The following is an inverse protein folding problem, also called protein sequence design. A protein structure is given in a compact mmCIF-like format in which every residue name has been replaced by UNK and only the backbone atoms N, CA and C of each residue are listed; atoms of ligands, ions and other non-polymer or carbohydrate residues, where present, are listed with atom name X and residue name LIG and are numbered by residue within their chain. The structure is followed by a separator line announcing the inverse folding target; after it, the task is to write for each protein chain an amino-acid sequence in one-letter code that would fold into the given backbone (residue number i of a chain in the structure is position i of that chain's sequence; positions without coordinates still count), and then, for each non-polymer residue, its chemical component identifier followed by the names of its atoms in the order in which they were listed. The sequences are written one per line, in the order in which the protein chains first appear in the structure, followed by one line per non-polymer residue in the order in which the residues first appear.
data_IF_902430431124
#
_entry.id   IF_902430431124
#
_cell.length_a   1.000
_cell.length_b   1.000
_cell.length_c   1.000
_cell.angle_alpha   90.00
_cell.angle_beta   90.00
_cell.angle_gamma   90.00
#
_symmetry.space_group_name_H-M   'P 1'
#
loop_
_entity.id
_entity.type
_entity.pdbx_description
1 polymer ?
#
# COMPACT_ATOMS: atom_id res chain seq x y z
N UNK A 1 23.07 -4.45 -14.63
CA UNK A 1 22.09 -5.20 -14.01
C UNK A 1 21.30 -5.01 -12.47
N UNK A 2 21.61 -4.93 -11.61
CA UNK A 2 20.83 -4.16 -10.15
C UNK A 2 20.67 -3.35 -9.73
N UNK A 3 22.12 -2.89 -10.23
CA UNK A 3 21.67 -0.58 -9.51
C UNK A 3 20.86 -0.20 -10.55
N UNK A 4 20.91 -1.02 -11.89
CA UNK A 4 20.73 -0.40 -13.01
C UNK A 4 19.00 -0.48 -13.23
N UNK A 5 18.50 -1.69 -12.28
CA UNK A 5 17.16 -1.48 -12.03
C UNK A 5 16.73 -1.01 -11.11
N UNK A 6 17.21 -1.07 -10.13
CA UNK A 6 16.97 0.11 -8.94
C UNK A 6 17.00 1.32 -9.51
N UNK A 7 18.30 1.72 -10.30
CA UNK A 7 17.98 3.28 -10.99
C UNK A 7 16.75 3.55 -12.01
N UNK A 8 16.30 2.41 -12.37
CA UNK A 8 14.82 2.71 -13.20
C UNK A 8 13.70 2.93 -12.27
N UNK A 9 14.11 1.89 -11.19
CA UNK A 9 12.23 2.27 -10.25
C UNK A 9 12.90 3.34 -9.70
N UNK A 10 13.80 4.42 -9.69
CA UNK A 10 14.01 5.91 -9.15
C UNK A 10 13.78 7.05 -10.34
N UNK A 11 13.61 6.30 -11.63
CA UNK A 11 13.78 6.83 -12.37
C UNK A 11 12.20 7.40 -12.77
N UNK A 12 11.45 6.97 -12.74
CA UNK A 12 9.67 6.79 -12.56
C UNK A 12 9.72 7.79 -11.62
N UNK A 13 8.59 8.93 -11.92
CA UNK A 13 7.45 9.70 -10.80
C UNK A 13 6.42 8.65 -10.29
N UNK A 14 6.37 7.60 -10.67
CA UNK A 14 5.59 6.31 -10.07
C UNK A 14 6.07 6.05 -8.66
N UNK A 15 4.61 6.02 -8.05
CA UNK A 15 5.30 5.92 -6.33
C UNK A 15 5.09 4.29 -6.03
N UNK A 16 6.39 4.45 -4.78
CA UNK A 16 6.83 3.41 -4.94
C UNK A 16 5.74 2.01 -4.36
N UNK A 17 5.89 0.81 -4.95
CA UNK A 17 5.03 -0.14 -4.28
C UNK A 17 5.77 -1.58 -3.83
N UNK A 18 5.60 -2.03 -2.42
CA UNK A 18 6.73 -3.45 -2.44
C UNK A 18 5.60 -4.70 -2.59
N UNK A 19 6.26 -5.52 -3.81
CA UNK A 19 5.78 -7.37 -3.89
C UNK A 19 6.02 -8.12 -2.85
N UNK A 20 5.16 -8.91 -2.77
CA UNK A 20 5.01 -10.07 -2.06
C UNK A 20 5.45 -10.04 -0.39
N UNK A 21 5.70 -9.04 -0.08
CA UNK A 21 6.23 -8.72 1.64
C UNK A 21 4.90 -9.36 2.30
N UNK A 22 5.83 -10.05 3.20
CA UNK A 22 4.89 -10.42 4.37
C UNK A 22 4.57 -9.47 5.17
N UNK A 23 2.92 -8.86 5.46
CA UNK A 23 2.57 -7.97 6.19
C UNK A 23 2.04 -8.53 7.86
N UNK A 24 2.27 -7.35 8.64
CA UNK A 24 1.63 -8.06 9.99
C UNK A 24 0.90 -6.87 10.77
N UNK A 25 -0.05 -7.05 11.18
CA UNK A 25 -0.68 -6.31 11.97
C UNK A 25 0.08 -5.63 13.13
N UNK A 26 -0.03 -4.84 13.95
CA UNK A 26 0.48 -4.11 15.10
C UNK A 26 0.50 -5.15 16.17
N UNK A 27 -0.78 -6.17 16.45
CA UNK A 27 0.03 -7.48 17.44
C UNK A 27 0.70 -8.23 17.01
N UNK A 28 1.11 -8.07 15.78
CA UNK A 28 1.43 -9.73 14.95
C UNK A 28 0.73 -10.74 15.25
N UNK A 29 -0.51 -10.61 15.50
CA UNK A 29 -1.12 -11.81 15.42
C UNK A 29 -1.61 -11.95 14.29
N UNK A 30 -2.12 -10.97 13.43
CA UNK A 30 -2.38 -11.17 11.50
C UNK A 30 -1.25 -11.47 10.63
N UNK A 31 -0.59 -12.09 10.00
CA UNK A 31 0.01 -12.29 9.07
C UNK A 31 -0.48 -12.63 8.09
N UNK A 32 -0.02 -11.92 6.64
CA UNK A 32 -0.43 -12.55 5.57
C UNK A 32 0.43 -11.92 4.41
N UNK A 33 0.31 -12.23 2.91
CA UNK A 33 1.16 -11.26 1.98
C UNK A 33 0.09 -11.13 0.88
N UNK A 34 0.37 -9.69 0.72
CA UNK A 34 -0.47 -9.49 -0.09
C UNK A 34 0.90 -9.36 -1.88
N UNK A 35 -0.15 -9.43 -2.79
CA UNK A 35 0.72 -9.08 -4.22
C UNK A 35 1.12 -8.22 -4.13
N UNK A 36 0.92 -7.08 -3.93
CA UNK A 36 1.50 -5.41 -3.47
C UNK A 36 1.09 -5.06 -2.38
N UNK A 37 1.79 -4.23 -2.09
CA UNK A 37 1.87 -3.13 -0.37
C UNK A 37 2.20 -1.71 -0.86
N UNK A 38 1.54 -0.71 -0.16
CA UNK A 38 2.10 0.74 -0.90
C UNK A 38 1.59 1.59 0.13
N UNK A 39 2.57 2.21 0.22
CA UNK A 39 2.40 3.43 1.36
C UNK A 39 2.35 4.99 1.14
N UNK A 40 0.75 5.43 0.57
CA UNK A 40 0.61 6.66 -0.30
C UNK A 40 1.10 8.00 0.50
N UNK A 41 1.61 8.79 0.13
CA UNK A 41 2.02 10.05 0.94
C UNK A 41 1.10 11.10 0.71
N UNK A 42 0.71 11.17 -0.49
CA UNK A 42 -0.34 11.65 -0.86
C UNK A 42 -1.65 11.48 -2.03
N UNK A 43 -2.92 12.68 -1.94
CA UNK A 43 -3.86 12.04 -2.60
C UNK A 43 -3.73 11.93 -3.62
N UNK A 44 -2.94 12.19 -4.26
CA UNK A 44 -2.66 12.08 -5.92
C UNK A 44 -1.73 10.50 -6.04
N UNK A 45 -1.26 9.88 -5.22
CA UNK A 45 -0.43 8.40 -5.09
C UNK A 45 -1.87 8.13 -4.55
N UNK A 46 -2.43 8.13 -3.95
CA UNK A 46 -3.89 7.59 -3.26
C UNK A 46 -4.69 6.90 -5.03
N UNK A 47 -4.57 8.24 -5.33
CA UNK A 47 -5.58 8.05 -6.78
C UNK A 47 -5.07 7.24 -7.55
N UNK A 48 -3.50 7.34 -7.77
CA UNK A 48 -2.91 6.17 -8.52
C UNK A 48 -3.05 4.98 -8.10
N UNK A 49 -2.86 4.72 -7.21
CA UNK A 49 -2.80 3.23 -6.57
C UNK A 49 -4.39 2.78 -7.11
N UNK A 50 -5.13 3.48 -6.55
CA UNK A 50 -6.92 3.31 -7.15
C UNK A 50 -6.90 2.64 -8.13
N UNK A 51 -6.70 3.88 -9.45
CA UNK A 51 -6.67 3.24 -11.34
C UNK A 51 -5.91 2.17 -11.20
N UNK A 52 -5.03 2.05 -10.61
CA UNK A 52 -3.95 0.56 -11.13
C UNK A 52 -4.82 -0.54 -10.96
N UNK A 53 -5.08 -0.26 -9.39
CA UNK A 53 -5.89 -1.56 -9.36
C UNK A 53 -7.15 -1.82 -10.24
N UNK A 54 -7.72 -0.82 -10.13
CA UNK A 54 -8.84 -1.00 -11.21
C UNK A 54 -8.51 -1.88 -12.41
N UNK A 55 -7.28 -1.16 -12.97
CA UNK A 55 -6.98 -1.69 -14.53
C UNK A 55 -6.67 -3.35 -14.50
N UNK A 56 -5.77 -3.56 -12.71
CA UNK A 56 -5.47 -4.77 -13.28
C UNK A 56 -6.24 -5.90 -12.18
N UNK A 57 -7.58 -5.11 -12.34
CA UNK A 57 -8.76 -6.31 -11.28
C UNK A 57 -8.30 -6.56 -10.16
N UNK A 58 -8.07 -6.13 -9.16
CA UNK A 58 -7.14 -5.75 -7.99
C UNK A 58 -7.98 -6.10 -7.21
N UNK A 59 -8.36 -6.58 -6.26
CA UNK A 59 -9.08 -6.09 -4.99
C UNK A 59 -8.27 -5.42 -3.66
N UNK A 60 -8.78 -4.52 -3.40
CA UNK A 60 -7.82 -3.17 -2.51
C UNK A 60 -8.07 -3.66 -1.24
N UNK A 61 -7.55 -3.77 -0.54
CA UNK A 61 -8.09 -4.08 1.21
C UNK A 61 -7.17 -2.59 1.83
N UNK A 62 -7.84 -1.92 3.11
CA UNK A 62 -6.91 -0.98 3.84
C UNK A 62 -6.80 -1.06 4.97
N UNK A 63 -5.31 -1.10 5.05
CA UNK A 63 -4.96 -0.80 6.62
C UNK A 63 -4.00 0.87 6.93
N UNK A 64 -4.81 0.84 8.22
CA UNK A 64 -4.31 2.41 8.93
C UNK A 64 -2.85 1.17 9.74
N UNK A 65 -2.40 1.90 10.78
CA UNK A 65 -1.71 1.36 12.08
C UNK A 65 -1.53 -0.02 12.07
N UNK A 66 -2.84 -0.31 11.74
CA UNK A 66 -2.67 -2.23 11.77
C UNK A 66 -3.75 -2.14 13.25
N UNK A 67 -4.49 -1.52 14.22
CA UNK A 67 -5.14 -1.74 15.16
C UNK A 67 -6.23 -2.13 15.08
N UNK A 68 -6.52 -3.18 13.95
CA UNK A 68 -7.46 -4.05 13.87
C UNK A 68 -7.10 -5.23 14.40
N UNK A 69 -7.77 -5.71 15.01
CA UNK A 69 -8.16 -7.56 15.33
C UNK A 69 -8.78 -7.99 14.30
N UNK A 70 -9.40 -7.37 13.78
CA UNK A 70 -9.82 -8.34 12.44
C UNK A 70 -9.66 -8.37 10.94
N UNK A 71 -10.11 -9.17 10.31
CA UNK A 71 -9.11 -9.85 9.14
C UNK A 71 -9.70 -9.06 8.05
N UNK A 72 -9.93 -7.71 8.19
CA UNK A 72 -10.63 -6.71 7.31
C UNK A 72 -9.78 -6.52 6.35
N UNK A 73 -8.18 -6.41 6.99
CA UNK A 73 -7.11 -5.74 5.91
C UNK A 73 -6.55 -6.98 5.50
N UNK A 74 -6.83 -8.00 5.69
CA UNK A 74 -6.46 -9.59 5.23
C UNK A 74 -6.43 -9.56 3.47
N UNK A 75 -5.48 -9.84 2.46
CA UNK A 75 -5.59 -9.63 1.39
C UNK A 75 -4.77 -10.42 1.26
N UNK A 76 -4.46 -10.81 -0.33
CA UNK A 76 -3.66 -11.50 -1.03
C UNK A 76 -3.40 -10.66 -2.44
N UNK A 77 -4.51 -9.74 -2.81
CA UNK A 77 -4.29 -8.88 -3.78
C UNK A 77 -3.54 -7.55 -3.58
N UNK A 78 -4.49 -6.24 -3.48
CA UNK A 78 -3.69 -5.09 -3.24
C UNK A 78 -3.63 -4.84 -1.94
N UNK A 79 -3.39 -4.29 -0.99
CA UNK A 79 -2.48 -3.53 0.23
C UNK A 79 -2.77 -2.44 0.49
N UNK A 80 -3.24 -1.03 0.86
CA UNK A 80 -3.04 0.36 0.85
C UNK A 80 -2.63 0.31 2.27
N UNK A 81 -1.52 0.42 2.54
CA UNK A 81 -1.29 0.80 3.96
C UNK A 81 -0.94 2.22 4.15
N UNK A 82 -1.96 3.18 4.78
CA UNK A 82 -1.95 4.57 5.25
C UNK A 82 -0.78 4.79 6.81
N UNK A 83 0.20 5.21 6.67
CA UNK A 83 1.10 6.24 7.37
C UNK A 83 1.19 7.45 7.89
N UNK A 84 0.41 8.17 8.95
CA UNK A 84 0.77 9.68 9.33
C UNK A 84 0.00 10.46 8.27
N UNK A 85 0.69 9.94 7.04
CA UNK A 85 0.57 11.81 6.14
C UNK A 85 -0.49 12.02 5.78
N UNK A 86 -1.63 10.79 5.78
CA UNK A 86 -3.15 11.29 5.18
C UNK A 86 -3.95 11.98 6.65
N UNK A 87 -3.82 12.09 7.36
CA UNK A 87 -4.49 12.61 8.49
C UNK A 87 -5.21 13.81 8.60
N UNK A 88 -4.92 14.58 7.53
CA UNK A 88 -4.96 16.23 7.25
C UNK A 88 -6.72 16.53 7.59
N UNK A 89 -7.22 16.96 8.01
CA UNK A 89 -8.75 17.34 8.31
C UNK A 89 -8.69 18.87 8.20
N UNK A 90 -9.13 19.62 7.28
CA UNK A 90 -9.78 20.99 7.23
C UNK A 90 -10.98 21.45 7.29
N UNK A 91 -11.23 21.89 8.66
CA UNK A 91 -12.73 22.39 8.63
C UNK A 91 -12.60 23.50 8.12
N UNK A 92 -13.88 23.91 7.12
CA UNK A 92 -14.20 25.09 6.64
C UNK A 92 -15.45 25.35 7.56
#
# INVERSE_FOLDING_TARGET
KEKEDLARLISSDEPIVTQNQQWKNWSQDIVFTSKYTTYPKSLDELIFFVKKAVNEKLHIRYATEGHSWSSLSRTNSFLLALKDNLSKITAE
#
